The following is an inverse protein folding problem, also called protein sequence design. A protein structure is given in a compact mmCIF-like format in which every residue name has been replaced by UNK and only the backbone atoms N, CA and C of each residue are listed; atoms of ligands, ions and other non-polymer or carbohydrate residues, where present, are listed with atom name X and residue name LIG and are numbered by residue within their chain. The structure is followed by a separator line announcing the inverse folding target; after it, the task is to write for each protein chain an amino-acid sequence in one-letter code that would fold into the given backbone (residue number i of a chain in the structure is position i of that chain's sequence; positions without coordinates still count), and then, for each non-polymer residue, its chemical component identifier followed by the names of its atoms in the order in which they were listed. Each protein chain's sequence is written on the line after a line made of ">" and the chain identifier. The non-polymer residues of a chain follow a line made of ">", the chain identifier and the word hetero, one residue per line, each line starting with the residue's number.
data_IF_215824388887
#
_entry.id   IF_215824388887
#
_cell.length_a   1.000
_cell.length_b   1.000
_cell.length_c   1.000
_cell.angle_alpha   90.00
_cell.angle_beta   90.00
_cell.angle_gamma   90.00
#
_symmetry.space_group_name_H-M   'P 1'
#
loop_
_entity.id
_entity.type
_entity.pdbx_description
1 polymer ?
#
# COMPACT_ATOMS: atom_id res chain seq x y z
N UNK A 1 -9.72 -12.41 12.22
CA UNK A 1 -8.88 -12.39 10.85
C UNK A 1 -8.84 -10.63 11.42
N UNK A 2 -8.31 -9.32 10.52
CA UNK A 2 -8.44 -8.33 10.81
C UNK A 2 -9.86 -7.50 10.58
N UNK A 3 -10.48 -8.34 9.95
CA UNK A 3 -12.11 -8.06 9.85
C UNK A 3 -12.31 -8.25 10.91
N UNK A 4 -12.93 -9.28 11.56
CA UNK A 4 -13.52 -10.16 12.59
C UNK A 4 -13.24 -8.97 13.77
N UNK A 5 -12.23 -8.10 13.85
CA UNK A 5 -11.63 -7.06 15.00
C UNK A 5 -12.05 -5.94 14.73
N UNK A 6 -12.64 -5.31 13.16
CA UNK A 6 -12.76 -4.04 12.46
C UNK A 6 -13.00 -2.84 13.47
N UNK A 7 -14.13 -3.47 14.15
CA UNK A 7 -14.50 -2.55 15.62
C UNK A 7 -14.02 -2.26 16.90
N UNK A 8 -12.55 -3.28 16.44
CA UNK A 8 -11.60 -3.23 18.25
C UNK A 8 -11.20 -1.79 17.90
N UNK A 9 -10.90 -0.82 19.34
CA UNK A 9 -9.88 0.31 19.35
C UNK A 9 -8.10 -0.62 19.48
N UNK A 10 -7.45 0.12 18.69
CA UNK A 10 -6.11 0.30 18.14
C UNK A 10 -5.42 1.05 19.57
N UNK A 11 -5.21 -0.14 20.47
CA UNK A 11 -4.09 0.83 21.77
C UNK A 11 -3.01 0.61 20.88
N UNK A 12 -2.62 2.47 21.89
CA UNK A 12 -2.82 3.18 22.66
C UNK A 12 -3.52 4.09 22.24
N UNK A 13 -4.42 3.96 20.70
CA UNK A 13 -4.68 5.41 19.72
C UNK A 13 -6.06 4.77 20.01
N UNK A 14 -6.74 6.07 19.87
CA UNK A 14 -8.60 6.32 19.85
C UNK A 14 -8.85 6.04 18.61
N UNK A 15 -8.72 5.10 17.60
CA UNK A 15 -9.04 4.99 16.57
C UNK A 15 -9.69 3.30 15.97
N UNK A 16 -10.23 3.11 15.85
CA UNK A 16 -10.74 1.66 15.22
C UNK A 16 -9.69 1.20 13.72
N UNK A 17 -9.67 -0.60 14.61
CA UNK A 17 -9.03 -1.32 13.46
C UNK A 17 -8.59 -1.20 12.13
N UNK A 18 -10.40 -1.09 11.33
CA UNK A 18 -10.58 -0.65 10.09
C UNK A 18 -10.46 0.81 9.79
N UNK A 19 -10.14 1.89 10.82
CA UNK A 19 -9.72 3.23 10.47
C UNK A 19 -8.31 3.21 9.87
N UNK A 20 -7.80 2.52 11.09
CA UNK A 20 -6.11 2.30 11.50
C UNK A 20 -5.80 1.53 9.45
N UNK A 21 -6.35 0.77 9.45
CA UNK A 21 -6.34 -0.10 8.23
C UNK A 21 -6.43 0.65 6.97
N UNK A 22 -7.42 1.81 7.18
CA UNK A 22 -8.10 2.62 5.93
C UNK A 22 -6.64 3.10 6.05
N UNK A 23 -6.11 3.92 7.17
CA UNK A 23 -5.36 4.69 6.68
C UNK A 23 -3.93 3.95 6.24
N UNK A 24 -3.51 3.08 6.05
CA UNK A 24 -2.28 2.79 5.83
C UNK A 24 -2.28 2.02 4.24
N UNK A 25 -3.24 1.75 4.06
CA UNK A 25 -3.91 1.86 2.25
C UNK A 25 -3.65 3.05 1.44
N UNK A 26 -4.63 4.11 2.47
CA UNK A 26 -3.89 5.55 2.05
C UNK A 26 -2.96 5.86 1.79
N UNK A 27 -2.33 5.87 2.79
CA UNK A 27 -0.61 6.23 2.48
C UNK A 27 0.08 5.17 2.02
N UNK A 28 -0.63 3.92 1.33
CA UNK A 28 0.58 3.37 0.10
C UNK A 28 0.18 3.84 -0.75
N UNK A 29 -1.26 4.17 -1.30
CA UNK A 29 -1.74 4.23 -2.77
C UNK A 29 -0.67 5.98 -2.92
N UNK A 30 -0.70 6.93 -1.97
CA UNK A 30 -0.17 8.34 -1.35
C UNK A 30 1.32 7.52 -1.95
N UNK A 31 1.95 7.29 -1.81
CA UNK A 31 3.56 6.66 -1.92
C UNK A 31 3.48 6.04 -3.17
N UNK A 32 3.05 5.00 -3.58
CA UNK A 32 3.35 4.33 -5.39
C UNK A 32 3.07 5.62 -5.83
N UNK A 33 2.25 6.15 -5.80
CA UNK A 33 2.17 6.89 -6.93
C UNK A 33 1.18 6.60 -8.44
N UNK A 34 0.41 5.56 -8.27
CA UNK A 34 -0.10 4.84 -9.19
C UNK A 34 -1.53 4.26 -9.07
N UNK A 35 -2.38 5.44 -8.20
CA UNK A 35 -3.68 5.03 -8.06
C UNK A 35 -4.00 4.85 -6.96
N UNK A 36 -5.52 4.47 -6.61
CA UNK A 36 -6.01 3.25 -5.62
C UNK A 36 -5.55 2.03 -6.00
N UNK A 37 -4.74 1.24 -5.23
CA UNK A 37 -4.44 -0.38 -5.37
C UNK A 37 -4.92 -0.71 -3.94
N UNK A 38 -5.16 -0.23 -2.94
CA UNK A 38 -5.49 -0.46 -1.72
C UNK A 38 -6.55 -0.08 -1.33
N UNK A 39 -7.82 -0.96 -0.82
CA UNK A 39 -9.17 0.10 -0.38
C UNK A 39 -9.06 -0.09 1.34
N UNK A 40 -8.55 -0.84 1.71
CA UNK A 40 -8.55 -0.98 3.06
C UNK A 40 -9.22 -1.92 3.74
N UNK A 41 -9.85 -2.00 4.82
CA UNK A 41 -10.55 -3.39 5.45
C UNK A 41 -12.19 -3.22 5.30
N UNK A 42 -12.67 -2.02 5.13
CA UNK A 42 -13.97 -1.57 4.83
C UNK A 42 -14.32 -0.54 3.27
N UNK A 43 -14.68 -1.10 2.43
CA UNK A 43 -14.93 -0.45 1.01
C UNK A 43 -16.20 -0.44 1.13
N UNK A 44 -16.76 1.10 0.35
CA UNK A 44 -18.13 1.55 0.01
C UNK A 44 -18.60 0.12 -1.05
N UNK A 45 -19.93 0.05 -0.53
CA UNK A 45 -20.66 -1.30 -1.10
C UNK A 45 -20.39 -1.16 -2.74
N UNK A 46 -20.15 -0.05 -3.52
CA UNK A 46 -19.63 -0.18 -4.95
C UNK A 46 -18.28 -0.64 -5.28
N UNK A 47 -17.78 -1.04 -4.44
CA UNK A 47 -16.24 -1.29 -4.77
C UNK A 47 -16.57 -2.34 -3.96
N UNK A 48 -17.08 -2.98 -2.94
CA UNK A 48 -17.02 -4.13 -2.97
C UNK A 48 -17.11 -5.44 -3.95
N UNK A 49 -16.47 -6.56 -3.56
CA UNK A 49 -17.45 -7.97 -4.28
C UNK A 49 -18.49 -8.22 -4.79
N UNK A 50 -18.34 -8.30 -6.36
CA UNK A 50 -19.81 -8.23 -7.03
C UNK A 50 -20.89 -6.93 -6.61
N UNK A 51 -20.23 -5.67 -6.11
CA UNK A 51 -21.17 -4.74 -5.28
C UNK A 51 -22.23 -4.73 -4.39
N UNK A 52 -22.01 -6.18 -3.81
CA UNK A 52 -22.58 -6.81 -2.68
C UNK A 52 -22.36 -6.83 -1.24
N UNK A 53 -20.81 -6.35 -0.86
CA UNK A 53 -20.30 -6.68 0.28
C UNK A 53 -19.50 -5.22 0.35
N UNK A 54 -19.27 -5.13 1.75
CA UNK A 54 -18.13 -3.77 2.19
C UNK A 54 -16.64 -4.51 3.09
N UNK A 55 -16.79 -5.84 3.08
CA UNK A 55 -15.83 -6.51 3.59
C UNK A 55 -14.73 -6.54 2.65
N UNK A 56 -13.25 -6.53 2.95
CA UNK A 56 -12.81 -5.99 1.70
C UNK A 56 -11.30 -7.58 2.23
N UNK A 57 -11.41 -8.56 2.23
CA UNK A 57 -10.48 -9.58 2.76
C UNK A 57 -9.44 -9.94 1.50
N UNK A 58 -9.38 -9.63 0.11
CA UNK A 58 -8.54 -10.38 -0.50
C UNK A 58 -8.93 -8.31 -1.85
N UNK A 59 -7.84 -7.56 -1.93
CA UNK A 59 -7.59 -6.81 -2.48
C UNK A 59 -7.25 -7.03 -3.90
N UNK A 60 -8.09 -7.11 -4.48
CA UNK A 60 -8.48 -7.47 -5.93
C UNK A 60 -9.26 -6.54 -7.09
N UNK A 61 -9.07 -7.00 -8.35
CA UNK A 61 -9.81 -6.26 -9.24
C UNK A 61 -11.47 -6.54 -9.46
N UNK A 62 -12.18 -6.28 -10.18
CA UNK A 62 -13.12 -6.83 -10.64
C UNK A 62 -13.34 -8.55 -11.28
N UNK A 63 -11.77 -8.53 -11.99
CA UNK A 63 -11.47 -9.60 -12.26
C UNK A 63 -11.09 -10.53 -10.91
N UNK A 64 -11.31 -10.68 -10.07
CA UNK A 64 -10.59 -11.17 -8.95
C UNK A 64 -9.21 -11.00 -8.62
N UNK A 65 -8.25 -10.45 -9.59
CA UNK A 65 -6.61 -10.63 -9.53
C UNK A 65 -6.25 -9.49 -8.49
N UNK A 66 -5.29 -10.10 -7.56
CA UNK A 66 -4.60 -9.13 -7.16
C UNK A 66 -4.13 -8.09 -7.31
N UNK A 67 -4.08 -6.96 -7.20
CA UNK A 67 -3.47 -5.34 -7.62
C UNK A 67 -2.01 -5.57 -7.54
N UNK A 68 -1.19 -5.79 -9.16
CA UNK A 68 0.03 -5.75 -9.25
C UNK A 68 0.68 -4.67 -8.88
N UNK A 69 1.75 -4.72 -7.93
CA UNK A 69 2.88 -3.53 -7.91
C UNK A 69 4.14 -3.83 -8.58
N UNK A 70 4.57 -2.62 -9.34
CA UNK A 70 5.97 -2.11 -9.73
C UNK A 70 6.78 -2.72 -8.79
N UNK A 71 8.06 -3.04 -9.32
CA UNK A 71 9.33 -3.04 -8.01
C UNK A 71 9.66 -1.48 -7.69
N UNK A 72 9.22 -0.50 -8.76
CA UNK A 72 8.62 0.98 -8.38
C UNK A 72 8.43 1.34 -7.38
N UNK A 73 6.83 1.06 -7.50
CA UNK A 73 6.13 1.32 -6.38
C UNK A 73 6.90 0.70 -5.20
N UNK A 74 6.80 -0.32 -5.32
CA UNK A 74 7.06 -1.37 -3.85
C UNK A 74 7.93 -0.42 -3.21
N UNK A 75 9.37 -0.09 -3.88
CA UNK A 75 10.60 0.47 -3.49
C UNK A 75 9.80 2.20 -2.66
N UNK A 76 9.24 3.15 -3.40
CA UNK A 76 8.42 3.96 -3.14
C UNK A 76 8.05 3.94 -1.74
N UNK A 77 6.96 2.90 -1.40
CA UNK A 77 6.32 2.47 -0.33
C UNK A 77 7.52 2.17 0.36
N UNK A 78 8.00 1.30 0.61
CA UNK A 78 9.18 0.77 1.35
C UNK A 78 10.32 1.81 2.00
N UNK A 79 10.99 2.56 0.74
CA UNK A 79 11.39 3.76 1.34
C UNK A 79 10.26 5.07 1.97
N UNK A 80 9.25 4.77 2.11
CA UNK A 80 8.86 5.91 3.00
C UNK A 80 8.70 7.01 2.35
N UNK A 81 8.88 7.77 1.61
CA UNK A 81 9.65 8.77 1.04
C UNK A 81 8.43 9.15 -0.47
N UNK A 82 7.83 8.15 -1.13
CA UNK A 82 6.91 8.36 -2.17
C UNK A 82 7.92 8.23 -3.73
N UNK A 83 9.40 7.82 -3.64
CA UNK A 83 10.51 7.90 -4.54
C UNK A 83 11.21 7.07 -4.39
N UNK A 84 11.78 5.68 -5.10
CA UNK A 84 12.40 4.72 -5.74
C UNK A 84 13.92 5.33 -5.66
N UNK A 85 14.09 6.61 -5.71
CA UNK A 85 15.72 7.16 -5.94
C UNK A 85 16.22 7.53 -4.01
N UNK A 86 15.16 7.67 -3.21
CA UNK A 86 15.23 8.58 -1.61
C UNK A 86 15.37 7.33 -1.10
N UNK A 87 16.38 6.82 -0.46
CA UNK A 87 16.16 5.52 0.34
C UNK A 87 15.50 6.57 2.36
N UNK A 88 14.97 5.82 2.88
CA UNK A 88 13.98 5.65 4.09
C UNK A 88 13.54 4.61 5.01
N UNK A 89 12.60 5.03 5.62
CA UNK A 89 11.74 4.09 5.86
C UNK A 89 12.00 2.83 6.39
N UNK A 90 12.05 1.55 5.92
CA UNK A 90 12.05 0.24 6.17
C UNK A 90 14.04 0.00 5.79
N UNK A 91 14.21 0.79 4.78
CA UNK A 91 15.79 0.54 4.23
C UNK A 91 16.35 2.17 4.32
N UNK A 92 16.47 2.38 5.51
CA UNK A 92 16.85 3.89 5.82
C UNK A 92 18.59 4.09 4.71
N UNK A 93 19.45 3.35 4.56
CA UNK A 93 20.48 3.24 3.50
C UNK A 93 20.36 2.85 2.01
N UNK A 94 19.35 2.30 1.90
CA UNK A 94 18.81 1.84 0.66
C UNK A 94 18.43 0.18 0.92
N UNK A 95 17.73 -0.47 0.04
CA UNK A 95 17.95 -1.84 -0.02
C UNK A 95 19.11 -2.59 -0.94
N UNK A 96 19.58 -3.48 -0.71
CA UNK A 96 20.69 -4.22 -1.32
C UNK A 96 20.84 -5.28 -2.28
N UNK A 97 19.17 -5.30 -3.07
CA UNK A 97 19.15 -5.72 -5.05
C UNK A 97 19.27 -5.53 -5.62
N UNK A 98 19.84 -6.03 -6.87
CA UNK A 98 20.16 -5.56 -7.58
C UNK A 98 19.38 -4.29 -8.05
N UNK A 99 17.84 -5.09 -8.24
CA UNK A 99 16.69 -3.67 -8.84
C UNK A 99 16.71 -2.62 -7.61
N UNK A 100 17.03 -2.64 -6.56
CA UNK A 100 17.27 -1.45 -5.55
C UNK A 100 18.37 -0.99 -6.21
N UNK A 101 19.42 -1.27 -5.79
CA UNK A 101 20.46 -0.79 -6.67
C UNK A 101 20.50 0.23 -7.85
N UNK A 102 20.11 -0.42 -9.00
CA UNK A 102 19.66 0.52 -10.07
C UNK A 102 18.39 1.49 -9.81
N UNK A 103 17.83 1.48 -9.22
CA UNK A 103 17.38 2.96 -9.13
C UNK A 103 18.41 3.63 -8.23
N UNK A 104 18.94 3.31 -7.05
CA UNK A 104 19.31 4.39 -6.03
C UNK A 104 21.02 4.84 -7.31
N UNK A 105 21.69 3.96 -7.95
CA UNK A 105 22.73 4.78 -8.49
C UNK A 105 22.44 4.32 -10.11
N UNK A 106 21.83 4.22 -11.21
CA UNK A 106 21.63 4.47 -12.34
C UNK A 106 20.77 5.83 -12.58
N UNK A 107 21.60 7.12 -12.71
CA UNK A 107 20.62 7.97 -12.98
C UNK A 107 19.64 8.62 -14.51
N UNK A 108 20.14 7.65 -15.30
CA UNK A 108 18.96 7.11 -16.39
C UNK A 108 17.46 6.64 -16.26
N UNK A 109 17.20 6.44 -14.83
CA UNK A 109 16.15 5.78 -14.29
C UNK A 109 15.13 6.78 -13.13
N UNK A 110 15.95 8.17 -12.96
CA UNK A 110 15.29 9.03 -12.58
C UNK A 110 14.34 9.73 -13.52
N UNK A 111 13.33 9.79 -13.24
CA UNK A 111 12.21 10.66 -13.81
C UNK A 111 11.97 10.26 -14.92
N UNK A 112 11.73 9.01 -15.16
CA UNK A 112 10.74 7.82 -15.34
C UNK A 112 9.51 7.36 -14.45
#
# INVERSE_FOLDING_TARGET
>A
MLYEKGEEKVDPYDIMVFEFTNMISRLRNELDKCGVKDEGLIVPLKHGAESQTTSNVLLADPDLLSYSRTPKEIMRIMYGTGDEHRPGGFFPKGANGRIAREYLNNNKLRGL
#
